data_IF_078358571703
#
_entry.id   IF_078358571703
#
_cell.length_a   1.000
_cell.length_b   1.000
_cell.length_c   1.000
_cell.angle_alpha   90.00
_cell.angle_beta   90.00
_cell.angle_gamma   90.00
#
_symmetry.space_group_name_H-M   'P 1'
#
loop_
_entity.id
_entity.type
_entity.pdbx_description
1 polymer ?
#
# COMPACT_ATOMS: atom_id res chain seq x y z
N UNK A 1 19.62 0.22 -13.76
CA UNK A 1 18.53 0.52 -13.99
C UNK A 1 18.09 0.56 -13.34
N UNK A 2 17.41 1.30 -13.18
CA UNK A 2 17.14 1.82 -12.70
C UNK A 2 15.73 1.39 -12.09
N UNK A 3 15.59 1.75 -12.28
CA UNK A 3 14.19 1.19 -12.52
C UNK A 3 13.14 0.70 -11.28
N UNK A 4 13.81 0.07 -10.24
CA UNK A 4 13.18 -0.25 -9.22
C UNK A 4 13.16 1.22 -8.25
N UNK A 5 12.03 1.35 -8.02
CA UNK A 5 11.41 3.09 -6.84
C UNK A 5 11.93 1.85 -5.46
N UNK A 6 12.20 2.83 -4.50
CA UNK A 6 12.35 2.22 -3.22
C UNK A 6 10.55 2.51 -2.08
N UNK A 7 10.28 4.29 -3.07
CA UNK A 7 8.96 4.52 -2.44
C UNK A 7 7.84 4.79 -3.81
N UNK A 8 6.56 4.62 -3.47
CA UNK A 8 5.57 4.21 -4.51
C UNK A 8 4.57 5.61 -4.36
N UNK A 9 3.83 6.25 -4.96
CA UNK A 9 2.97 7.06 -4.75
C UNK A 9 1.55 5.88 -4.88
N UNK A 10 0.58 6.69 -4.69
CA UNK A 10 -0.91 5.81 -3.98
C UNK A 10 -0.70 5.08 -5.60
N UNK A 11 -1.24 5.57 -6.44
CA UNK A 11 -1.04 5.53 -7.79
C UNK A 11 -0.07 4.52 -8.16
N UNK A 12 0.83 4.94 -8.24
CA UNK A 12 2.32 3.74 -8.47
C UNK A 12 1.84 2.60 -8.02
N UNK A 13 1.63 2.34 -6.68
CA UNK A 13 1.13 1.19 -5.51
C UNK A 13 0.34 0.60 -6.24
N UNK A 14 -0.86 1.10 -6.70
CA UNK A 14 -1.92 0.27 -6.71
C UNK A 14 -1.94 -0.10 -8.45
N UNK A 15 -0.84 0.48 -9.55
CA UNK A 15 -0.74 -0.18 -10.46
C UNK A 15 0.65 -1.51 -10.29
N UNK A 16 1.32 -1.03 -9.40
CA UNK A 16 2.04 -2.50 -9.76
C UNK A 16 1.84 -3.52 -8.68
N UNK A 17 0.44 -2.98 -8.24
CA UNK A 17 0.26 -4.43 -7.38
C UNK A 17 -1.45 -4.97 -7.74
N UNK A 18 -1.70 -3.94 -8.62
CA UNK A 18 -3.31 -4.59 -9.24
C UNK A 18 -4.59 -4.39 -8.71
N UNK A 19 -4.09 -3.79 -7.38
CA UNK A 19 -5.24 -3.18 -6.54
C UNK A 19 -5.75 -1.92 -6.76
N UNK A 20 -6.96 -1.49 -7.26
CA UNK A 20 -7.62 -0.39 -7.50
C UNK A 20 -6.93 0.61 -6.64
N UNK A 21 -7.03 1.82 -7.23
CA UNK A 21 -6.67 3.06 -6.53
C UNK A 21 -7.11 3.16 -5.46
N UNK A 22 -8.70 3.38 -5.44
CA UNK A 22 -9.45 3.64 -4.34
C UNK A 22 -9.45 2.51 -3.34
N UNK A 23 -9.07 1.28 -3.51
CA UNK A 23 -9.05 0.36 -2.66
C UNK A 23 -7.28 0.91 -1.97
N UNK A 24 -6.49 1.32 -2.32
CA UNK A 24 -5.34 1.34 -2.11
C UNK A 24 -5.46 2.52 -0.75
N UNK A 25 -5.84 3.84 -1.41
CA UNK A 25 -6.28 4.95 -0.30
C UNK A 25 -7.09 4.47 0.73
N UNK A 26 -8.08 3.79 0.60
CA UNK A 26 -8.47 3.01 1.70
C UNK A 26 -7.92 2.70 2.75
N UNK A 27 -6.74 1.93 2.16
CA UNK A 27 -6.06 0.70 3.22
C UNK A 27 -4.87 1.86 3.74
N UNK A 28 -4.65 2.98 2.95
CA UNK A 28 -3.61 4.24 3.63
C UNK A 28 -4.76 4.57 4.78
N UNK A 29 -5.57 4.73 4.47
CA UNK A 29 -6.43 5.91 5.47
C UNK A 29 -7.26 4.96 6.73
N UNK A 30 -7.16 3.71 6.62
CA UNK A 30 -7.16 3.14 7.83
C UNK A 30 -6.16 2.77 8.61
N UNK A 31 -5.08 3.17 8.36
CA UNK A 31 -3.86 3.03 8.65
C UNK A 31 -3.40 1.39 8.80
N UNK A 32 -3.68 0.81 7.90
CA UNK A 32 -3.19 -0.73 7.64
C UNK A 32 -2.03 -0.80 6.60
N UNK A 33 -1.80 0.60 5.81
CA UNK A 33 0.03 0.63 5.50
C UNK A 33 0.59 1.33 5.59
N UNK A 34 1.23 1.75 6.76
CA UNK A 34 2.50 2.72 6.96
C UNK A 34 3.01 3.41 5.78
N UNK A 35 2.78 4.68 5.78
CA UNK A 35 3.61 6.15 4.65
C UNK A 35 4.33 6.81 5.25
N UNK A 36 4.50 7.30 3.95
CA UNK A 36 5.73 8.38 4.29
C UNK A 36 5.15 9.97 3.81
N UNK A 37 4.97 10.78 4.72
CA UNK A 37 4.70 11.91 4.04
C UNK A 37 5.65 13.01 3.84
N UNK A 38 5.57 13.71 2.22
CA UNK A 38 6.71 14.57 1.95
C UNK A 38 5.61 15.55 1.49
N UNK A 39 5.55 16.63 1.92
CA UNK A 39 4.81 17.72 2.12
C UNK A 39 3.04 16.86 2.21
N UNK A 40 2.41 17.56 0.93
CA UNK A 40 1.49 16.49 0.45
C UNK A 40 1.37 15.17 -0.34
N UNK A 41 2.69 14.72 -0.31
CA UNK A 41 2.75 13.31 -1.37
C UNK A 41 2.76 12.63 0.07
N UNK A 42 1.90 11.19 -0.42
CA UNK A 42 1.86 10.09 0.64
C UNK A 42 3.11 8.94 -0.18
N UNK A 43 3.99 8.60 0.33
CA UNK A 43 5.28 7.78 -0.03
C UNK A 43 4.59 6.19 0.47
N UNK A 44 4.74 5.49 -0.08
CA UNK A 44 4.22 4.13 0.46
C UNK A 44 5.90 3.10 -0.11
N UNK A 45 6.34 2.49 0.99
CA UNK A 45 7.74 2.17 0.78
C UNK A 45 7.60 0.92 0.03
N UNK A 46 8.45 0.15 -1.09
CA UNK A 46 7.94 -1.69 -1.68
C UNK A 46 8.08 -2.39 -0.74
N UNK A 47 9.19 -2.50 0.27
CA UNK A 47 9.41 -3.61 1.01
C UNK A 47 7.94 -3.56 1.62
N UNK A 48 7.32 -2.34 2.38
CA UNK A 48 6.44 -2.40 3.29
C UNK A 48 5.30 -2.58 2.61
N UNK A 49 5.09 -2.46 1.01
CA UNK A 49 3.69 -2.80 0.60
C UNK A 49 4.06 -4.56 0.11
N UNK A 50 4.97 -5.33 -0.09
CA UNK A 50 5.65 -6.38 -0.30
C UNK A 50 5.13 -7.21 0.55
N UNK A 51 5.57 -6.83 1.77
CA UNK A 51 5.06 -7.43 3.08
C UNK A 51 3.50 -7.40 3.30
N UNK A 52 3.01 -6.29 3.19
CA UNK A 52 1.69 -5.99 3.02
C UNK A 52 0.86 -7.03 2.34
N UNK A 53 0.86 -7.17 1.43
CA UNK A 53 0.36 -8.16 0.02
C UNK A 53 1.12 -9.60 1.07
N UNK A 54 1.60 -10.13 1.43
CA UNK A 54 2.57 -11.22 2.33
C UNK A 54 1.77 -11.56 3.06
N UNK A 55 0.92 -10.50 4.00
CA UNK A 55 0.44 -11.02 5.45
C UNK A 55 -1.13 -10.92 5.02
N UNK A 56 -1.59 -10.10 3.88
CA UNK A 56 -2.96 -10.36 3.63
C UNK A 56 -3.51 -11.71 2.46
N UNK A 57 -2.48 -12.36 2.57
CA UNK A 57 -3.03 -13.32 1.20
C UNK A 57 -4.38 -13.89 1.75
N UNK A 58 -5.48 -14.14 1.05
CA UNK A 58 -6.68 -14.74 1.23
C UNK A 58 -7.63 -13.96 1.93
N UNK A 59 -7.18 -12.46 2.22
CA UNK A 59 -8.06 -11.94 2.90
C UNK A 59 -8.86 -10.73 1.95
N UNK A 60 -10.23 -10.34 2.34
CA UNK A 60 -10.69 -9.09 1.44
C UNK A 60 -10.54 -7.80 1.62
N UNK A 61 -9.65 -7.21 0.99
CA UNK A 61 -9.26 -6.09 1.13
C UNK A 61 -10.15 -5.20 1.67
N UNK A 62 -11.38 -4.95 0.85
CA UNK A 62 -12.52 -4.07 1.05
C UNK A 62 -13.08 -4.26 2.48
N UNK A 63 -12.90 -5.42 2.98
CA UNK A 63 -13.18 -5.28 4.33
C UNK A 63 -11.87 -4.70 5.61
N UNK A 64 -12.49 -3.86 6.31
CA UNK A 64 -11.33 -3.16 6.74
C UNK A 64 -10.68 -4.07 8.31
N UNK A 65 -12.25 -4.89 8.54
CA UNK A 65 -11.94 -5.62 9.78
C UNK A 65 -11.34 -7.04 9.10
N UNK A 66 -10.76 -7.26 8.08
CA UNK A 66 -10.28 -8.84 7.48
C UNK A 66 -8.76 -8.25 7.25
N UNK A 67 -8.43 -6.80 7.00
CA UNK A 67 -7.46 -6.55 6.70
C UNK A 67 -6.58 -6.72 7.82
N UNK A 68 -5.36 -7.05 7.84
CA UNK A 68 -4.32 -7.08 8.77
C UNK A 68 -3.15 -5.43 8.33
N UNK A 69 -3.30 -4.85 9.59
CA UNK A 69 -2.26 -4.02 9.03
C UNK A 69 -1.14 -4.33 9.34
N UNK A 70 0.54 -3.91 8.72
CA UNK A 70 2.01 -3.87 8.83
C UNK A 70 2.15 -2.39 9.38
N UNK A 71 3.53 -3.32 9.90
CA UNK A 71 4.35 -1.89 10.58
C UNK A 71 5.61 -1.70 9.89
#
# INVERSE_FOLDING_TARGET
MDGIKMGLTIEEAAETTGIGRNTMRKLVDWGKIPVLKVGRKTIIRRDTLENFMTVNQGRNLRNETEVREVH
#
